data_IF_198891144757
#
_entry.id   IF_198891144757
#
_cell.length_a   1.000
_cell.length_b   1.000
_cell.length_c   1.000
_cell.angle_alpha   90.00
_cell.angle_beta   90.00
_cell.angle_gamma   90.00
#
_symmetry.space_group_name_H-M   'P 1'
#
loop_
_entity.id
_entity.type
_entity.pdbx_description
1 polymer ?
#
# COMPACT_ATOMS: atom_id res chain seq x y z
N UNK A 1 24.22 -24.71 -21.20
CA UNK A 1 24.83 -23.17 -21.39
C UNK A 1 23.90 -22.22 -20.76
N UNK A 2 24.46 -21.27 -20.34
CA UNK A 2 24.07 -20.51 -19.01
C UNK A 2 22.87 -19.31 -19.38
N UNK A 3 21.56 -19.66 -19.06
CA UNK A 3 20.76 -18.33 -19.25
C UNK A 3 21.37 -17.43 -18.37
N UNK A 4 21.92 -16.53 -18.66
CA UNK A 4 22.64 -14.96 -17.84
C UNK A 4 20.99 -14.67 -16.98
N UNK A 5 21.17 -14.47 -16.00
CA UNK A 5 20.34 -13.61 -15.43
C UNK A 5 20.10 -12.35 -15.95
N UNK A 6 18.70 -11.75 -16.74
CA UNK A 6 18.18 -10.21 -17.50
C UNK A 6 18.85 -9.41 -15.94
N UNK A 7 19.61 -8.35 -16.52
CA UNK A 7 20.53 -7.66 -15.33
C UNK A 7 19.05 -6.80 -14.96
N UNK A 8 18.64 -6.81 -13.88
CA UNK A 8 17.87 -5.79 -13.22
C UNK A 8 17.92 -4.48 -13.87
N UNK A 9 17.20 -3.47 -15.04
CA UNK A 9 16.91 -2.14 -15.29
C UNK A 9 17.43 -1.71 -13.77
N UNK A 10 18.21 -0.61 -13.01
CA UNK A 10 18.03 0.13 -12.24
C UNK A 10 17.61 1.54 -13.09
N UNK A 11 16.12 1.66 -12.70
CA UNK A 11 15.28 2.56 -13.13
C UNK A 11 15.39 4.00 -12.77
N UNK A 12 16.18 4.29 -11.60
CA UNK A 12 16.91 5.57 -11.03
C UNK A 12 18.58 5.76 -12.32
N UNK A 13 18.84 4.78 -12.84
CA UNK A 13 19.88 5.68 -14.06
C UNK A 13 19.67 5.82 -14.96
N UNK A 14 18.05 5.78 -15.18
CA UNK A 14 17.45 5.91 -16.79
C UNK A 14 16.54 7.52 -16.22
N UNK A 15 17.19 8.49 -15.48
CA UNK A 15 16.56 9.50 -15.00
C UNK A 15 17.42 10.50 -15.72
N UNK A 16 16.66 11.59 -17.11
CA UNK A 16 17.72 12.66 -17.69
C UNK A 16 17.79 13.63 -16.67
N UNK A 17 18.88 14.53 -17.53
CA UNK A 17 19.86 15.25 -16.60
C UNK A 17 18.43 16.54 -16.90
N UNK A 18 17.19 16.45 -17.68
CA UNK A 18 16.03 17.38 -17.43
C UNK A 18 15.46 17.07 -16.39
N UNK A 19 15.04 16.04 -15.96
CA UNK A 19 14.00 15.33 -15.08
C UNK A 19 14.89 15.46 -13.44
N UNK A 20 16.05 15.12 -13.49
CA UNK A 20 16.96 15.74 -12.40
C UNK A 20 16.69 17.05 -11.97
N UNK A 21 17.26 18.13 -13.12
CA UNK A 21 17.04 19.35 -12.85
C UNK A 21 14.89 19.78 -12.33
N UNK A 22 14.34 19.02 -13.06
CA UNK A 22 12.62 19.62 -12.17
C UNK A 22 12.90 18.77 -10.63
N UNK A 23 13.61 17.67 -10.38
CA UNK A 23 14.05 16.99 -9.05
C UNK A 23 14.32 18.11 -7.96
N UNK A 24 15.82 18.49 -8.54
CA UNK A 24 16.33 19.71 -8.04
C UNK A 24 15.42 21.53 -7.72
N UNK A 25 14.76 21.22 -8.84
CA UNK A 25 14.08 22.81 -9.42
C UNK A 25 12.63 22.83 -7.80
N UNK A 26 12.71 21.71 -8.12
CA UNK A 26 11.09 21.12 -6.78
C UNK A 26 11.35 21.08 -5.07
N UNK A 27 12.78 20.47 -5.37
CA UNK A 27 13.60 20.16 -4.18
C UNK A 27 14.22 22.02 -3.69
N UNK A 28 14.56 23.17 -4.34
CA UNK A 28 14.86 24.06 -3.97
C UNK A 28 13.57 25.26 -3.45
N UNK A 29 12.23 24.72 -4.01
CA UNK A 29 10.72 25.37 -3.73
C UNK A 29 10.67 24.92 -2.45
N UNK A 30 10.93 23.45 -2.09
CA UNK A 30 10.86 22.76 -0.48
C UNK A 30 12.01 23.62 -0.03
N UNK A 31 12.62 24.19 0.01
CA UNK A 31 13.87 24.89 0.79
C UNK A 31 13.04 26.13 1.92
N UNK A 32 12.69 25.40 3.16
CA UNK A 32 11.38 26.83 3.88
C UNK A 32 11.03 25.20 4.15
N UNK A 33 10.45 24.21 3.32
CA UNK A 33 9.25 23.34 4.50
C UNK A 33 9.88 22.65 5.71
N UNK A 34 9.26 22.84 6.16
CA UNK A 34 9.57 22.29 7.73
C UNK A 34 9.56 20.69 7.64
N UNK A 35 10.49 19.85 7.77
CA UNK A 35 10.26 18.65 8.08
C UNK A 35 9.22 18.33 8.66
N UNK A 36 8.04 17.43 8.00
CA UNK A 36 6.69 16.88 8.93
C UNK A 36 7.56 15.74 9.92
N UNK A 37 7.34 16.02 11.17
CA UNK A 37 7.78 15.39 12.01
C UNK A 37 6.95 13.99 11.58
N UNK A 38 7.45 13.14 12.26
CA UNK A 38 7.06 11.18 12.23
C UNK A 38 5.53 11.66 13.02
N UNK A 39 5.74 11.92 13.70
CA UNK A 39 4.78 12.25 15.35
C UNK A 39 3.72 12.69 14.62
N UNK A 40 3.70 14.42 14.01
CA UNK A 40 2.65 14.43 13.27
C UNK A 40 2.02 13.55 12.20
N UNK A 41 2.78 12.84 10.95
CA UNK A 41 2.06 11.70 10.14
C UNK A 41 1.81 10.72 11.00
N UNK A 42 1.98 10.31 12.14
CA UNK A 42 0.93 9.45 13.06
C UNK A 42 -0.11 9.68 13.19
N UNK A 43 -0.03 11.11 13.96
CA UNK A 43 -1.18 12.00 14.42
C UNK A 43 -2.09 11.91 13.55
N UNK A 44 -2.11 12.72 12.36
CA UNK A 44 -2.34 12.49 10.65
C UNK A 44 -3.59 11.26 10.27
N UNK A 45 -2.65 9.89 11.11
CA UNK A 45 -3.06 8.53 9.81
C UNK A 45 -4.16 8.25 11.47
N UNK A 46 -3.58 8.51 12.45
CA UNK A 46 -4.81 8.66 13.58
C UNK A 46 -6.32 9.15 13.24
N UNK A 47 -6.12 10.47 13.30
CA UNK A 47 -7.42 11.61 12.77
C UNK A 47 -7.77 10.78 12.44
N UNK A 48 -7.00 10.19 10.91
CA UNK A 48 -7.96 9.79 9.73
C UNK A 48 -8.70 8.78 9.66
N UNK A 49 -8.63 7.83 10.81
CA UNK A 49 -8.84 6.63 11.05
C UNK A 49 -10.19 6.73 12.29
N UNK A 50 -10.42 8.20 13.08
CA UNK A 50 -10.87 7.89 14.09
C UNK A 50 -12.19 9.21 14.46
N UNK A 51 -11.07 10.21 13.59
CA UNK A 51 -11.65 11.56 13.60
C UNK A 51 -11.65 12.23 14.50
N UNK A 52 -12.15 13.80 15.34
CA UNK A 52 -11.91 14.24 16.00
C UNK A 52 -11.82 13.93 17.69
N UNK A 53 -12.95 13.06 17.57
CA UNK A 53 -12.99 12.04 19.14
C UNK A 53 -11.82 11.62 19.75
N UNK A 54 -11.14 10.52 18.28
CA UNK A 54 -10.31 10.13 18.54
C UNK A 54 -8.84 11.40 19.07
N UNK A 55 -8.68 11.95 18.35
CA UNK A 55 -7.49 12.54 18.77
C UNK A 55 -7.73 13.69 19.89
N UNK A 56 -8.95 13.81 20.65
CA UNK A 56 -9.57 14.52 21.83
C UNK A 56 -9.14 13.37 22.61
N UNK A 57 -9.51 12.21 22.26
CA UNK A 57 -9.11 11.25 23.48
C UNK A 57 -7.33 11.14 23.85
N UNK A 58 -6.52 11.33 22.77
CA UNK A 58 -5.58 10.99 23.09
C UNK A 58 -4.80 11.87 23.56
N UNK A 59 -5.71 13.46 23.45
CA UNK A 59 -4.95 14.92 24.04
C UNK A 59 -5.18 14.73 25.47
N UNK A 60 -6.36 14.55 25.54
CA UNK A 60 -6.90 13.93 27.57
C UNK A 60 -6.19 13.07 28.20
N UNK A 61 -5.48 12.50 27.12
CA UNK A 61 -4.82 11.20 27.81
C UNK A 61 -5.65 9.54 28.67
N UNK A 62 -6.83 9.78 27.46
CA UNK A 62 -7.64 8.51 27.68
C UNK A 62 -7.07 7.47 27.15
N UNK A 63 -6.47 7.34 26.35
CA UNK A 63 -5.46 6.76 24.98
C UNK A 63 -3.93 6.89 25.12
N UNK A 64 -2.99 5.80 25.60
CA UNK A 64 -2.21 6.03 25.52
C UNK A 64 -1.49 5.64 24.71
N UNK A 65 -0.50 6.95 23.82
CA UNK A 65 0.21 7.00 22.82
C UNK A 65 0.83 5.86 21.74
N UNK A 66 1.23 4.73 23.28
CA UNK A 66 1.97 3.73 22.63
C UNK A 66 0.60 2.61 22.34
N UNK A 67 -0.87 2.92 22.87
CA UNK A 67 -1.92 1.96 21.90
C UNK A 67 -2.37 2.39 20.82
N UNK A 68 -1.96 4.18 20.68
CA UNK A 68 -2.76 4.57 18.97
C UNK A 68 -1.33 4.05 17.99
N UNK A 69 -0.13 3.86 18.32
CA UNK A 69 0.87 3.17 16.92
C UNK A 69 0.44 1.96 17.27
N UNK A 70 0.24 0.95 18.31
CA UNK A 70 -0.23 -0.61 17.71
C UNK A 70 -1.68 -0.42 16.95
N UNK A 71 -2.78 0.14 17.51
CA UNK A 71 -4.08 0.45 16.67
C UNK A 71 -3.60 0.73 14.89
N UNK A 72 -2.66 1.71 15.27
CA UNK A 72 -2.23 1.93 13.71
C UNK A 72 -1.44 1.05 12.99
N UNK A 73 -0.65 0.09 13.21
CA UNK A 73 0.57 -0.63 12.76
C UNK A 73 -0.56 -1.68 12.59
N UNK A 74 -1.38 -1.83 13.29
CA UNK A 74 -2.59 -3.25 13.05
C UNK A 74 -3.28 -2.91 11.45
N UNK A 75 -3.84 -1.64 12.03
CA UNK A 75 -4.75 -1.51 10.70
C UNK A 75 -3.84 -1.16 9.32
N UNK A 76 -2.51 -0.84 9.39
CA UNK A 76 -1.63 -1.11 8.44
C UNK A 76 -1.38 -1.86 7.71
N UNK A 77 -1.57 -2.78 8.87
CA UNK A 77 -1.42 -4.99 8.20
C UNK A 77 -2.79 -5.36 7.58
N UNK A 78 -3.95 -4.58 8.28
CA UNK A 78 -5.08 -4.93 7.26
C UNK A 78 -5.10 -4.15 6.21
N UNK A 79 -4.87 -3.53 5.98
CA UNK A 79 -5.29 -2.14 4.46
C UNK A 79 -4.55 -2.88 3.83
N UNK A 80 -3.36 -3.60 3.82
CA UNK A 80 -2.12 -3.80 3.10
C UNK A 80 -2.66 -5.46 2.50
N UNK A 81 -3.73 -6.45 3.82
CA UNK A 81 -4.05 -7.26 3.70
C UNK A 81 -5.24 -6.99 2.16
N UNK A 82 -6.09 -6.21 2.66
CA UNK A 82 -7.16 -5.57 1.64
C UNK A 82 -6.67 -5.29 0.38
N UNK A 83 -5.67 -4.52 0.38
CA UNK A 83 -5.00 -4.05 -1.18
C UNK A 83 -4.54 -4.97 -1.66
N UNK A 84 -4.09 -6.24 -1.10
CA UNK A 84 -3.49 -7.57 -2.05
C UNK A 84 -4.42 -8.59 -2.33
N UNK A 85 -5.56 -8.97 -1.94
CA UNK A 85 -6.98 -9.46 -2.07
C UNK A 85 -7.54 -8.74 -3.31
N UNK A 86 -7.37 -6.99 -3.48
CA UNK A 86 -8.22 -6.46 -3.96
C UNK A 86 -7.39 -6.71 -5.60
N UNK A 87 -6.16 -6.47 -5.59
CA UNK A 87 -4.84 -6.62 -6.44
C UNK A 87 -5.19 -8.10 -7.30
N UNK A 88 -5.37 -9.49 -6.21
CA UNK A 88 -5.65 -10.40 -6.31
C UNK A 88 -6.77 -10.81 -7.43
N UNK A 89 -7.99 -10.18 -6.93
CA UNK A 89 -9.34 -10.18 -7.24
C UNK A 89 -9.12 -9.71 -8.89
N UNK A 90 -8.40 -8.13 -8.81
CA UNK A 90 -8.47 -7.87 -10.17
C UNK A 90 -7.25 -8.45 -11.38
N UNK A 91 -6.60 -9.61 -10.67
CA UNK A 91 -5.47 -10.05 -11.79
C UNK A 91 -6.23 -11.28 -12.22
N UNK A 92 -7.20 -11.51 -11.44
CA UNK A 92 -7.67 -13.24 -11.86
C UNK A 92 -9.07 -12.93 -13.17
N UNK A 93 -9.58 -11.13 -12.70
CA UNK A 93 -10.56 -10.52 -13.49
C UNK A 93 -9.94 -10.20 -14.93
N UNK A 94 -8.62 -9.72 -14.64
CA UNK A 94 -8.00 -8.97 -15.95
C UNK A 94 -7.47 -10.47 -16.46
N UNK A 95 -6.45 -11.52 -16.60
CA UNK A 95 -6.08 -12.95 -17.04
C UNK A 95 -7.48 -13.61 -17.75
N UNK A 96 -8.64 -13.81 -17.00
CA UNK A 96 -9.57 -14.31 -17.47
C UNK A 96 -10.44 -13.82 -18.37
N UNK A 97 -10.33 -12.23 -18.20
CA UNK A 97 -10.75 -11.79 -19.62
C UNK A 97 -10.01 -12.09 -20.79
N UNK A 98 -8.89 -12.22 -21.12
CA UNK A 98 -8.04 -12.47 -21.66
C UNK A 98 -7.58 -13.28 -22.64
N UNK A 99 -7.93 -14.38 -21.96
CA UNK A 99 -8.22 -15.56 -22.30
C UNK A 99 -9.06 -15.86 -23.21
N UNK A 100 -8.86 -17.37 -24.15
CA UNK A 100 -9.78 -17.82 -24.94
C UNK A 100 -11.15 -18.14 -24.31
N UNK A 101 -11.38 -18.40 -23.26
CA UNK A 101 -12.33 -19.12 -22.40
C UNK A 101 -12.31 -18.57 -21.39
N UNK A 102 -12.78 -17.58 -20.96
CA UNK A 102 -12.94 -16.60 -19.68
C UNK A 102 -13.44 -17.12 -18.63
N UNK A 103 -15.06 -17.81 -18.55
CA UNK A 103 -15.24 -18.31 -17.65
C UNK A 103 -14.50 -19.70 -17.00
N UNK A 104 -14.28 -20.47 -17.89
CA UNK A 104 -13.20 -21.72 -17.20
C UNK A 104 -12.07 -21.11 -16.87
N UNK A 105 -11.29 -20.43 -17.94
CA UNK A 105 -9.69 -19.59 -16.85
C UNK A 105 -10.42 -19.20 -15.31
N UNK A 106 -11.06 -17.96 -15.14
CA UNK A 106 -11.97 -17.78 -13.62
C UNK A 106 -12.23 -18.89 -12.59
N UNK A 107 -13.04 -19.94 -13.35
CA UNK A 107 -13.37 -21.27 -12.60
C UNK A 107 -12.25 -21.94 -12.13
N UNK A 108 -10.98 -22.13 -12.58
CA UNK A 108 -9.80 -22.43 -12.28
C UNK A 108 -8.57 -21.66 -11.23
N UNK A 109 -8.74 -20.48 -11.76
CA UNK A 109 -7.69 -19.37 -11.07
C UNK A 109 -8.22 -18.92 -9.63
N UNK A 110 -10.16 -19.26 -9.69
CA UNK A 110 -10.79 -19.15 -7.94
C UNK A 110 -10.95 -20.30 -7.55
N UNK A 111 -10.63 -21.65 -7.85
CA UNK A 111 -10.79 -22.42 -7.64
C UNK A 111 -10.12 -23.24 -6.22
N UNK A 112 -9.18 -22.30 -6.27
CA UNK A 112 -7.77 -23.00 -4.48
C UNK A 112 -8.54 -21.50 -3.24
N UNK A 113 -9.47 -20.73 -4.07
CA UNK A 113 -9.53 -19.14 -3.15
C UNK A 113 -10.82 -19.88 -2.27
N UNK A 114 -11.84 -20.27 -3.22
CA UNK A 114 -13.58 -20.74 -2.85
C UNK A 114 -13.20 -22.10 -1.99
N UNK A 115 -11.92 -22.90 -2.32
CA UNK A 115 -11.83 -24.02 -0.77
C UNK A 115 -10.97 -23.62 0.06
N UNK A 116 -10.67 -22.62 0.61
CA UNK A 116 -9.86 -22.06 1.53
C UNK A 116 -11.50 -21.11 2.27
N UNK A 117 -11.95 -21.24 1.79
CA UNK A 117 -13.11 -19.61 1.73
C UNK A 117 -14.78 -20.39 2.29
N UNK A 118 -14.41 -21.86 1.68
CA UNK A 118 -15.27 -22.79 2.98
C UNK A 118 -14.92 -22.98 4.42
N UNK A 119 -15.56 -21.99 5.14
CA UNK A 119 -15.78 -22.28 6.44
C UNK A 119 -16.52 -23.75 6.79
N UNK A 120 -15.63 -24.65 7.15
CA UNK A 120 -16.81 -25.92 7.68
C UNK A 120 -17.73 -25.60 8.36
N UNK A 121 -18.68 -26.30 7.74
CA UNK A 121 -19.95 -25.82 9.07
C UNK A 121 -19.98 -26.80 10.02
#
# INVERSE_FOLDING_TARGET
MDKKPKQIRNLLDEIGTEDLAKIKAHRAETEGAMPVDTEWLIMAEWLRLTGWEGYMAVKRDEIPLAEVLTLIEANRKLEARRIFEDMQASFVGAVSAQTKKPTSTFKSLTKNIIKRTKVDD
#
